data_IF_494880057135
#
_entry.id   IF_494880057135
#
_cell.length_a   1.000
_cell.length_b   1.000
_cell.length_c   1.000
_cell.angle_alpha   90.00
_cell.angle_beta   90.00
_cell.angle_gamma   90.00
#
_symmetry.space_group_name_H-M   'P 1'
#
loop_
_entity.id
_entity.type
_entity.pdbx_description
1 polymer ?
#
# COMPACT_ATOMS: atom_id res chain seq x y z
N UNK A 1 37.04 -11.77 -38.64
CA UNK A 1 35.26 -11.80 -38.39
C UNK A 1 35.17 -11.95 -36.62
N UNK A 2 35.23 -13.28 -36.21
CA UNK A 2 35.00 -13.87 -35.45
C UNK A 2 35.16 -13.09 -33.89
N UNK A 3 36.09 -12.61 -34.01
CA UNK A 3 36.99 -11.83 -32.40
C UNK A 3 36.15 -10.73 -32.37
N UNK A 4 36.00 -9.86 -33.64
CA UNK A 4 35.58 -8.21 -33.13
C UNK A 4 34.12 -8.86 -32.94
N UNK A 5 33.35 -9.39 -33.35
CA UNK A 5 31.88 -10.65 -32.74
C UNK A 5 31.70 -10.56 -31.62
N UNK A 6 32.60 -10.94 -31.14
CA UNK A 6 32.82 -11.65 -29.67
C UNK A 6 33.10 -9.93 -28.42
N UNK A 7 34.46 -9.68 -28.92
CA UNK A 7 34.48 -7.84 -28.31
C UNK A 7 33.08 -6.81 -28.12
N UNK A 8 32.41 -6.85 -29.50
CA UNK A 8 30.90 -5.75 -29.52
C UNK A 8 30.17 -6.96 -28.60
N UNK A 9 29.91 -7.87 -28.45
CA UNK A 9 28.99 -9.03 -27.40
C UNK A 9 29.47 -8.39 -26.20
N UNK A 10 30.47 -8.56 -25.64
CA UNK A 10 31.12 -7.95 -24.35
C UNK A 10 30.65 -6.84 -23.50
N UNK A 11 30.74 -5.66 -24.69
CA UNK A 11 30.53 -4.50 -24.53
C UNK A 11 29.30 -4.17 -23.31
N UNK A 12 28.54 -5.02 -24.59
CA UNK A 12 26.66 -5.21 -24.05
C UNK A 12 26.23 -5.99 -22.76
N UNK A 13 26.88 -7.03 -23.22
CA UNK A 13 26.81 -7.74 -22.16
C UNK A 13 27.29 -7.42 -20.55
N UNK A 14 28.11 -6.75 -20.51
CA UNK A 14 28.74 -6.56 -19.28
C UNK A 14 27.63 -5.51 -18.56
N UNK A 15 27.58 -4.90 -19.21
CA UNK A 15 26.97 -3.60 -18.83
C UNK A 15 25.11 -4.36 -18.26
N UNK A 16 24.93 -4.91 -18.78
CA UNK A 16 23.42 -5.88 -18.82
C UNK A 16 23.95 -6.60 -17.81
N UNK A 17 24.34 -7.13 -17.76
CA UNK A 17 24.82 -8.15 -15.91
C UNK A 17 25.04 -7.54 -15.19
N UNK A 18 25.88 -6.35 -15.06
CA UNK A 18 25.78 -5.04 -14.04
C UNK A 18 24.70 -4.72 -13.68
N UNK A 19 24.00 -4.01 -15.00
CA UNK A 19 22.51 -3.40 -14.05
C UNK A 19 21.32 -4.63 -14.04
N UNK A 20 21.99 -5.76 -14.53
CA UNK A 20 20.92 -7.42 -13.45
C UNK A 20 20.65 -7.78 -12.13
N UNK A 21 21.79 -7.11 -11.65
CA UNK A 21 22.37 -7.53 -10.38
C UNK A 21 22.16 -6.37 -9.67
N UNK A 22 22.61 -5.42 -10.04
CA UNK A 22 22.59 -4.09 -9.21
C UNK A 22 21.54 -3.24 -8.69
N UNK A 23 20.21 -3.71 -9.98
CA UNK A 23 18.76 -3.38 -9.39
C UNK A 23 18.03 -3.83 -8.47
N UNK A 24 18.09 -5.21 -8.52
CA UNK A 24 17.61 -5.89 -7.25
C UNK A 24 18.42 -5.43 -6.27
N UNK A 25 19.38 -4.94 -6.02
CA UNK A 25 20.58 -4.77 -4.57
C UNK A 25 20.42 -3.38 -4.21
N UNK A 26 19.80 -2.60 -5.36
CA UNK A 26 19.28 -0.63 -5.01
C UNK A 26 17.93 -0.52 -4.61
N UNK A 27 16.86 -1.62 -5.42
CA UNK A 27 15.45 -1.48 -5.40
C UNK A 27 15.12 -2.94 -4.66
N UNK A 28 15.15 -3.38 -3.98
CA UNK A 28 14.72 -4.60 -3.56
C UNK A 28 13.43 -4.95 -3.67
N UNK A 29 13.02 -6.05 -3.63
CA UNK A 29 11.59 -6.38 -3.32
C UNK A 29 11.30 -6.88 -1.69
N UNK A 30 11.26 -6.32 -0.76
CA UNK A 30 11.22 -6.31 0.64
C UNK A 30 9.90 -7.68 0.75
N UNK A 31 10.68 -8.68 1.46
CA UNK A 31 9.59 -9.77 2.05
C UNK A 31 9.46 -9.16 3.70
N UNK A 32 8.00 -8.63 3.93
CA UNK A 32 7.66 -8.39 5.08
C UNK A 32 7.83 -9.43 6.47
N UNK A 33 8.08 -8.87 7.66
CA UNK A 33 8.32 -9.94 8.66
C UNK A 33 6.63 -10.97 8.63
N UNK A 34 6.33 -11.84 9.25
CA UNK A 34 5.39 -12.90 9.05
C UNK A 34 4.81 -11.81 10.31
N UNK A 35 3.69 -12.11 10.74
CA UNK A 35 2.68 -12.21 12.19
C UNK A 35 2.76 -13.50 12.77
N UNK A 36 3.08 -13.09 14.00
CA UNK A 36 3.39 -14.10 14.86
C UNK A 36 1.81 -14.53 16.11
N UNK A 37 1.36 -14.05 15.59
CA UNK A 37 0.00 -14.49 15.99
C UNK A 37 -1.21 -15.81 15.36
N UNK A 38 -2.16 -16.18 16.51
CA UNK A 38 -2.89 -17.67 15.86
C UNK A 38 -3.73 -17.36 14.95
N UNK A 39 -4.26 -16.01 14.20
CA UNK A 39 -5.26 -15.98 13.28
C UNK A 39 -4.53 -15.75 11.97
N UNK A 40 -5.41 -15.93 11.19
CA UNK A 40 -4.68 -15.63 9.47
C UNK A 40 -5.49 -14.09 9.67
N UNK A 41 -4.67 -13.59 8.75
CA UNK A 41 -5.02 -11.57 8.16
C UNK A 41 -5.82 -11.67 7.27
N UNK A 42 -7.22 -11.18 7.45
CA UNK A 42 -7.58 -10.90 6.29
C UNK A 42 -7.39 -9.03 5.82
N UNK A 43 -7.65 -8.26 4.89
CA UNK A 43 -7.54 -6.99 4.46
C UNK A 43 -8.58 -7.03 3.22
N UNK A 44 -9.84 -5.52 3.89
CA UNK A 44 -10.16 -5.17 3.42
C UNK A 44 -9.93 -3.48 3.36
N UNK A 45 -11.09 -2.52 2.20
CA UNK A 45 -10.78 -1.24 1.99
C UNK A 45 -12.51 -0.82 2.22
N UNK A 46 -12.71 0.53 2.42
CA UNK A 46 -14.32 0.77 2.65
C UNK A 46 -14.22 2.13 2.99
N UNK A 47 -15.05 2.96 2.80
CA UNK A 47 -15.10 4.40 2.69
C UNK A 47 -16.33 5.01 3.14
N UNK A 48 -16.22 6.16 3.87
CA UNK A 48 -17.09 6.93 4.67
C UNK A 48 -17.44 8.29 4.18
N UNK A 49 -18.97 8.57 3.85
CA UNK A 49 -18.93 9.70 3.70
C UNK A 49 -19.77 9.92 4.97
N UNK A 50 -19.15 11.21 5.66
CA UNK A 50 -19.75 12.25 6.72
C UNK A 50 -20.45 13.31 6.29
N UNK A 51 -21.79 12.99 6.22
CA UNK A 51 -22.75 14.08 5.71
C UNK A 51 -23.07 15.50 6.63
N UNK A 52 -22.20 15.18 7.55
CA UNK A 52 -22.54 16.13 8.86
C UNK A 52 -21.18 17.58 8.69
N UNK A 53 -20.28 16.93 7.56
CA UNK A 53 -19.31 17.91 7.58
C UNK A 53 -18.99 18.03 6.06
N UNK A 54 -18.82 19.84 5.69
CA UNK A 54 -18.22 19.71 4.57
C UNK A 54 -16.52 19.51 4.31
N UNK A 55 -16.73 19.04 2.90
CA UNK A 55 -14.99 19.08 2.73
C UNK A 55 -14.76 20.17 2.32
N UNK A 56 -13.14 20.32 2.72
CA UNK A 56 -12.77 21.86 3.25
C UNK A 56 -11.33 21.97 2.13
N UNK A 57 -11.15 21.09 1.63
CA UNK A 57 -9.93 20.53 0.83
C UNK A 57 -10.21 21.36 -0.74
N UNK A 58 -11.30 21.27 -0.92
CA UNK A 58 -11.82 21.17 -2.66
C UNK A 58 -12.59 22.20 -2.88
N UNK A 59 -13.11 22.79 -4.14
CA UNK A 59 -13.64 23.88 -4.42
C UNK A 59 -15.32 23.44 -4.70
N UNK A 60 -15.44 22.06 -4.67
CA UNK A 60 -17.12 21.85 -4.55
C UNK A 60 -17.71 21.82 -3.25
N UNK A 61 -18.80 22.13 -3.36
CA UNK A 61 -19.66 21.79 -2.45
C UNK A 61 -20.20 20.17 -2.20
N UNK A 62 -19.07 19.27 -1.23
CA UNK A 62 -19.33 18.47 -1.25
C UNK A 62 -18.51 17.54 0.42
N UNK A 63 -18.89 16.55 0.82
CA UNK A 63 -18.83 16.44 2.17
C UNK A 63 -17.56 15.27 2.33
N UNK A 64 -17.38 15.49 3.76
CA UNK A 64 -16.05 14.72 4.06
C UNK A 64 -16.23 13.21 3.85
N UNK A 65 -15.54 12.44 2.64
CA UNK A 65 -15.39 11.26 2.51
C UNK A 65 -14.30 10.33 2.74
N UNK A 66 -14.20 10.04 3.94
CA UNK A 66 -12.93 8.97 4.68
C UNK A 66 -12.70 8.09 3.82
N UNK A 67 -11.44 7.67 3.48
CA UNK A 67 -10.98 5.59 3.33
C UNK A 67 -10.82 5.42 4.99
N UNK A 68 -10.88 3.74 4.98
CA UNK A 68 -10.61 2.91 5.89
C UNK A 68 -10.11 1.77 4.82
N UNK A 69 -8.52 1.63 5.61
CA UNK A 69 -8.30 0.32 5.52
C UNK A 69 -8.39 -0.68 6.84
N UNK A 70 -9.51 -2.04 6.56
CA UNK A 70 -9.32 -2.60 7.84
C UNK A 70 -8.65 -3.96 7.77
N UNK A 71 -7.91 -4.16 9.32
CA UNK A 71 -7.18 -5.29 8.93
C UNK A 71 -7.94 -6.54 9.90
N UNK A 72 -8.06 -7.72 10.01
CA UNK A 72 -9.12 -8.66 10.69
C UNK A 72 -8.28 -10.06 10.60
N UNK A 73 -8.84 -10.79 11.90
CA UNK A 73 -9.01 -12.14 11.82
C UNK A 73 -9.73 -12.98 10.90
N UNK A 74 -9.27 -13.70 10.10
CA UNK A 74 -9.92 -13.99 9.05
C UNK A 74 -10.03 -15.48 9.33
N UNK A 75 -11.04 -16.15 8.02
CA UNK A 75 -10.91 -17.45 8.12
C UNK A 75 -10.64 -18.17 5.95
N UNK A 76 -10.72 -18.73 5.76
CA UNK A 76 -11.09 -19.32 4.73
C UNK A 76 -9.83 -18.48 3.32
N UNK A 77 -8.91 -18.16 3.95
CA UNK A 77 -7.51 -17.85 2.73
C UNK A 77 -6.92 -18.37 2.32
N UNK A 78 -7.19 -19.66 2.23
CA UNK A 78 -5.93 -20.74 0.77
C UNK A 78 -6.74 -20.16 -0.54
N UNK A 79 -5.43 -20.22 -0.84
CA UNK A 79 -5.26 -20.24 -2.69
C UNK A 79 -6.44 -18.02 -2.92
N UNK A 80 -6.77 -17.51 -2.34
CA UNK A 80 -7.24 -16.29 -2.40
C UNK A 80 -6.43 -15.09 -2.67
N UNK A 81 -6.55 -14.19 -3.27
CA UNK A 81 -5.66 -13.09 -3.01
C UNK A 81 -4.85 -12.65 -2.10
N UNK A 82 -4.01 -12.41 -2.01
CA UNK A 82 -2.77 -11.56 -1.25
C UNK A 82 -2.46 -10.76 -1.94
N UNK A 83 -3.14 -9.16 -0.48
CA UNK A 83 -2.43 -8.33 -0.69
C UNK A 83 -1.23 -7.82 -1.13
N UNK A 84 -1.09 -6.83 -1.66
CA UNK A 84 -0.01 -5.64 -1.74
C UNK A 84 0.17 -4.87 -1.31
N UNK A 85 1.25 -4.24 -0.75
CA UNK A 85 1.57 -3.37 0.58
C UNK A 85 1.16 -2.16 0.07
N UNK A 86 1.68 -1.80 -1.24
CA UNK A 86 0.96 -0.35 -2.41
C UNK A 86 0.16 -1.31 -3.40
N UNK A 87 -1.09 -1.06 -3.57
CA UNK A 87 -1.74 -1.76 -4.60
C UNK A 87 -1.92 -0.78 -5.84
N UNK A 88 -1.40 0.15 -5.61
CA UNK A 88 -1.46 1.34 -6.81
C UNK A 88 -0.30 1.84 -7.07
N UNK A 89 0.23 2.19 -8.73
CA UNK A 89 1.52 2.27 -9.31
C UNK A 89 1.20 4.01 -8.64
N UNK A 90 0.00 4.67 -9.79
CA UNK A 90 -0.20 5.59 -8.95
C UNK A 90 -0.49 5.72 -7.80
N UNK A 91 -0.16 5.94 -6.76
CA UNK A 91 -0.14 6.33 -5.57
C UNK A 91 1.31 6.41 -5.29
N UNK A 92 2.23 5.34 -5.45
CA UNK A 92 3.55 5.36 -5.18
C UNK A 92 4.11 6.46 -6.67
N UNK A 93 3.43 7.17 -7.77
CA UNK A 93 3.81 8.14 -8.46
C UNK A 93 3.53 9.52 -7.82
N UNK A 94 2.38 9.47 -7.21
CA UNK A 94 2.36 10.76 -6.42
C UNK A 94 3.36 11.01 -5.31
N UNK A 95 3.78 9.91 -4.32
CA UNK A 95 5.00 10.03 -3.31
C UNK A 95 5.95 10.53 -4.62
N UNK A 96 6.51 9.78 -5.34
CA UNK A 96 7.47 10.06 -6.05
C UNK A 96 7.25 11.91 -6.51
N UNK A 97 6.32 12.27 -6.84
CA UNK A 97 5.91 13.96 -6.92
C UNK A 97 6.33 15.06 -5.86
N UNK A 98 5.64 14.15 -4.67
CA UNK A 98 5.57 15.04 -3.45
C UNK A 98 6.82 15.09 -2.77
N UNK A 99 7.73 14.34 -3.15
CA UNK A 99 8.92 14.09 -2.29
C UNK A 99 10.39 14.56 -4.09
N UNK A 100 9.45 15.23 -4.50
CA UNK A 100 10.87 15.70 -5.52
C UNK A 100 11.73 14.47 -6.20
N UNK A 101 11.24 13.26 -6.21
CA UNK A 101 11.92 12.11 -6.25
C UNK A 101 11.72 11.19 -8.01
N UNK A 102 12.77 10.83 -8.36
CA UNK A 102 12.70 10.48 -9.80
C UNK A 102 11.73 9.49 -9.36
N UNK A 103 10.96 8.82 -10.43
CA UNK A 103 9.98 7.44 -10.42
C UNK A 103 10.52 6.25 -10.60
N UNK A 104 11.33 5.94 -8.90
CA UNK A 104 12.30 4.75 -9.07
C UNK A 104 11.18 3.85 -8.07
N UNK A 105 10.18 4.28 -7.11
CA UNK A 105 9.70 3.13 -6.62
C UNK A 105 8.60 2.60 -6.60
N UNK A 106 8.38 2.20 -8.22
CA UNK A 106 7.46 1.31 -8.50
C UNK A 106 7.57 0.51 -7.92
N UNK A 107 8.95 -0.70 -7.52
CA UNK A 107 8.51 -1.74 -7.23
C UNK A 107 8.20 -1.62 -5.66
N UNK A 108 7.89 -0.79 -4.61
CA UNK A 108 7.19 -1.58 -3.83
C UNK A 108 5.81 -1.79 -4.36
N UNK A 109 5.12 -1.59 -5.28
CA UNK A 109 3.73 -2.58 -5.82
C UNK A 109 4.59 -4.18 -5.97
N UNK A 110 5.29 -4.40 -5.78
CA UNK A 110 5.53 -5.64 -6.00
C UNK A 110 5.91 -6.72 -4.79
N UNK A 111 5.82 -5.89 -3.53
CA UNK A 111 5.71 -6.03 -2.07
C UNK A 111 4.89 -6.89 -1.51
N UNK A 112 4.70 -8.37 -0.96
CA UNK A 112 3.70 -8.91 -0.84
C UNK A 112 3.24 -8.69 0.67
N UNK A 113 2.21 -8.76 1.08
CA UNK A 113 1.85 -8.38 2.60
C UNK A 113 1.45 -10.29 3.22
N UNK A 114 1.16 -10.22 4.54
CA UNK A 114 0.22 -11.65 4.77
C UNK A 114 -1.17 -11.46 5.07
N UNK A 115 -1.39 -10.29 4.09
CA UNK A 115 -3.46 -10.08 4.42
C UNK A 115 -3.78 -10.75 3.39
N UNK A 116 -4.97 -10.98 3.21
CA UNK A 116 -5.58 -11.96 2.30
C UNK A 116 -6.88 -10.93 1.83
N UNK A 117 -6.77 -10.74 0.47
CA UNK A 117 -7.71 -9.63 0.36
C UNK A 117 -9.38 -10.36 -0.22
N UNK A 118 -10.79 -9.33 1.22
CA UNK A 118 -11.96 -9.43 1.07
C UNK A 118 -12.35 -11.00 1.42
N UNK A 119 -12.07 -11.50 1.90
CA UNK A 119 -12.41 -12.83 2.75
C UNK A 119 -13.22 -12.71 4.28
N UNK A 120 -13.36 -13.93 4.58
CA UNK A 120 -14.86 -13.63 5.53
C UNK A 120 -13.77 -13.21 7.32
N UNK A 121 -14.45 -12.54 8.02
CA UNK A 121 -14.24 -12.16 8.80
C UNK A 121 -14.30 -13.70 10.06
N UNK A 122 -12.93 -13.89 10.80
CA UNK A 122 -12.88 -15.57 11.19
C UNK A 122 -14.10 -15.49 12.38
N UNK A 123 -14.98 -16.44 12.69
CA UNK A 123 -16.21 -16.61 13.39
C UNK A 123 -15.64 -17.66 14.49
N UNK A 124 -14.53 -17.48 15.13
CA UNK A 124 -13.39 -18.26 16.23
C UNK A 124 -14.53 -17.59 17.72
N UNK A 125 -14.34 -16.25 17.52
CA UNK A 125 -14.73 -15.51 18.42
C UNK A 125 -16.36 -14.78 18.34
N UNK A 126 -16.84 -14.73 19.34
CA UNK A 126 -18.21 -13.63 18.90
C UNK A 126 -18.01 -12.16 19.11
N UNK A 127 -17.10 -11.33 19.38
CA UNK A 127 -16.34 -10.74 19.44
C UNK A 127 -15.17 -10.06 19.57
N UNK A 128 -14.55 -9.31 18.39
CA UNK A 128 -12.94 -8.66 18.83
C UNK A 128 -12.90 -7.12 19.12
N UNK A 129 -12.08 -6.81 19.83
CA UNK A 129 -11.37 -6.04 20.36
C UNK A 129 -11.38 -5.30 19.12
N UNK A 130 -11.77 -3.80 19.12
CA UNK A 130 -11.28 -2.79 17.64
C UNK A 130 -10.60 -1.77 18.43
N UNK A 131 -9.77 -1.50 17.01
CA UNK A 131 -8.80 -0.27 17.46
C UNK A 131 -8.70 1.08 16.01
N UNK A 132 -9.27 1.61 16.31
CA UNK A 132 -9.27 2.99 14.95
C UNK A 132 -7.41 3.27 15.21
N UNK A 133 -7.10 2.97 13.92
CA UNK A 133 -5.57 3.86 13.86
C UNK A 133 -5.43 4.68 12.69
N UNK A 134 -4.94 5.71 13.37
CA UNK A 134 -4.60 7.17 12.67
C UNK A 134 -3.34 7.41 12.36
N UNK A 135 -3.16 7.05 11.22
CA UNK A 135 -1.16 7.47 10.43
C UNK A 135 -1.16 8.47 10.91
N UNK A 136 0.51 8.97 10.34
CA UNK A 136 1.26 9.82 10.55
C UNK A 136 1.15 11.06 8.79
N UNK A 137 0.99 12.06 9.48
CA UNK A 137 0.44 13.16 8.12
C UNK A 137 1.58 12.54 6.80
N UNK A 138 1.40 13.17 5.90
CA UNK A 138 1.37 13.03 4.63
C UNK A 138 1.93 12.08 4.07
N UNK A 139 1.15 10.59 4.12
CA UNK A 139 1.38 9.32 3.92
C UNK A 139 0.39 8.75 3.37
N UNK A 140 0.19 7.06 3.39
CA UNK A 140 -1.24 6.65 3.27
C UNK A 140 -1.48 5.63 4.03
N UNK A 141 -3.00 4.82 3.63
CA UNK A 141 -3.21 3.98 4.68
C UNK A 141 -2.86 2.68 5.07
N UNK A 142 -2.14 2.59 4.26
CA UNK A 142 -1.08 1.09 4.23
C UNK A 142 0.06 1.38 4.81
N UNK A 143 0.42 2.63 5.77
CA UNK A 143 1.88 2.68 6.37
C UNK A 143 2.63 1.98 7.32
N UNK A 144 1.58 1.42 8.09
CA UNK A 144 1.84 0.78 9.46
C UNK A 144 1.32 -0.67 8.90
N UNK A 145 1.54 -1.02 7.38
CA UNK A 145 0.84 -2.72 7.56
C UNK A 145 0.98 -3.38 8.48
N UNK A 146 2.61 -3.74 8.93
CA UNK A 146 3.39 -4.83 9.65
C UNK A 146 2.74 -4.68 11.07
N UNK A 147 2.04 -3.54 11.42
CA UNK A 147 1.86 -3.51 13.06
C UNK A 147 0.12 -4.31 13.14
N UNK A 148 -0.24 -3.35 11.98
CA UNK A 148 -1.92 -3.70 11.68
C UNK A 148 -1.76 -5.58 11.46
N UNK A 149 -0.90 -5.86 10.87
CA UNK A 149 -1.27 -7.21 10.41
C UNK A 149 -0.97 -8.30 12.08
N UNK A 150 0.54 -7.81 12.83
CA UNK A 150 0.25 -8.03 13.73
C UNK A 150 -0.92 -8.14 14.35
N UNK A 151 -1.28 -7.22 14.69
CA UNK A 151 -2.40 -6.56 15.81
C UNK A 151 -3.40 -7.79 15.39
N UNK A 152 -4.10 -7.88 13.67
CA UNK A 152 -5.26 -8.51 13.58
C UNK A 152 -4.60 -10.18 13.80
N UNK A 153 -3.51 -10.65 13.51
CA UNK A 153 -3.12 -12.12 13.92
C UNK A 153 -3.43 -12.19 15.24
N UNK A 154 -3.50 -11.25 16.16
CA UNK A 154 -3.83 -11.87 17.66
C UNK A 154 -4.75 -11.30 18.13
N UNK A 155 -5.70 -11.35 17.21
CA UNK A 155 -7.73 -11.17 17.46
C UNK A 155 -7.81 -10.04 17.48
N UNK A 156 -7.10 -8.70 17.24
CA UNK A 156 -8.31 -7.52 17.05
C UNK A 156 -8.44 -7.14 15.53
N UNK A 157 -9.39 -6.35 15.79
CA UNK A 157 -10.19 -5.63 14.32
C UNK A 157 -9.58 -4.21 14.12
N UNK A 158 -8.61 -3.78 13.27
CA UNK A 158 -8.10 -2.84 13.20
C UNK A 158 -8.28 -1.66 12.56
N UNK A 159 -9.15 -0.47 11.68
CA UNK A 159 -9.49 0.15 11.17
C UNK A 159 -8.46 1.34 10.98
N UNK A 160 -7.50 1.79 10.22
CA UNK A 160 -6.54 2.29 10.01
C UNK A 160 -7.56 3.73 8.76
N UNK A 161 -7.70 4.60 9.42
CA UNK A 161 -8.49 5.99 8.50
C UNK A 161 -6.99 6.67 7.73
N UNK A 162 -7.36 6.86 6.57
CA UNK A 162 -6.96 7.59 5.59
C UNK A 162 -7.62 8.87 5.97
N UNK A 163 -6.49 10.02 5.01
CA UNK A 163 -7.00 11.35 5.55
C UNK A 163 -6.84 12.03 4.25
N UNK A 164 -8.04 11.79 3.67
CA UNK A 164 -7.80 12.24 2.11
C UNK A 164 -7.33 13.81 2.11
N UNK A 165 -6.69 14.39 0.63
CA UNK A 165 -5.87 15.55 0.82
C UNK A 165 -4.88 16.04 1.82
N UNK A 166 -4.65 15.14 2.62
CA UNK A 166 -3.42 15.43 4.15
C UNK A 166 -2.28 14.15 3.74
N UNK A 167 -2.80 13.23 3.04
CA UNK A 167 -2.15 11.92 3.00
C UNK A 167 -1.65 12.02 1.29
N UNK A 168 -0.22 11.70 1.07
CA UNK A 168 0.17 11.34 -0.19
C UNK A 168 -0.90 10.78 -1.23
N UNK A 169 -1.36 9.49 -0.36
CA UNK A 169 -2.52 9.11 -1.70
C UNK A 169 -3.39 8.12 -0.58
N UNK A 170 -4.73 8.27 -0.50
CA UNK A 170 -5.56 7.68 0.18
C UNK A 170 -6.46 6.64 -0.98
N UNK A 171 -6.38 5.29 -0.68
CA UNK A 171 -7.12 4.39 -1.94
C UNK A 171 -8.16 4.16 -1.28
N UNK A 172 -9.26 4.46 -2.58
CA UNK A 172 -10.74 3.66 -2.57
C UNK A 172 -10.95 2.50 -2.92
N UNK A 173 -11.97 2.10 -2.28
CA UNK A 173 -12.55 0.51 -2.61
C UNK A 173 -13.03 0.19 -3.72
N UNK A 174 -12.97 0.97 -4.81
CA UNK A 174 -12.68 1.06 -6.30
C UNK A 174 -11.76 1.48 -7.36
N UNK A 175 -10.73 1.42 -6.11
CA UNK A 175 -9.57 1.57 -6.51
C UNK A 175 -8.81 3.06 -7.04
N UNK A 176 -10.15 4.29 -6.76
CA UNK A 176 -9.51 5.19 -7.26
C UNK A 176 -8.86 6.15 -6.39
N UNK A 177 -7.89 7.23 -6.16
CA UNK A 177 -7.26 8.28 -5.78
C UNK A 177 -7.76 9.56 -5.55
N UNK A 178 -7.94 9.78 -4.15
CA UNK A 178 -7.84 11.35 -3.71
C UNK A 178 -6.45 12.08 -3.81
N UNK A 179 -6.31 12.78 -4.52
CA UNK A 179 -4.65 13.52 -4.64
C UNK A 179 -4.18 14.44 -3.54
N UNK A 180 -3.36 14.54 -2.84
CA UNK A 180 -2.46 15.21 -1.81
C UNK A 180 -2.62 17.03 -2.36
N UNK A 181 -3.21 17.64 -1.37
CA UNK A 181 -3.48 18.91 -1.71
C UNK A 181 -1.82 19.77 -2.12
N UNK A 182 -1.39 19.28 -1.73
CA UNK A 182 0.15 20.13 -2.13
C UNK A 182 0.68 19.81 -3.52
N UNK A 183 0.21 18.62 -3.93
CA UNK A 183 0.48 18.45 -5.11
C UNK A 183 -0.31 19.22 -6.46
N UNK A 184 -1.31 19.95 -5.91
CA UNK A 184 -2.04 20.86 -6.75
C UNK A 184 -1.83 22.30 -7.05
N UNK A 185 -0.49 23.04 -6.28
CA UNK A 185 0.29 24.29 -5.82
C UNK A 185 1.63 23.89 -6.80
N UNK A 186 1.88 22.51 -6.79
CA UNK A 186 3.21 22.88 -8.03
C UNK A 186 3.21 22.56 -9.55
N UNK A 187 2.11 23.03 -10.21
CA UNK A 187 2.65 22.85 -11.63
C UNK A 187 3.03 24.36 -12.24
#
# INVERSE_FOLDING_TARGET
MSSVIKGIGLIFLIPLAVLSIALPLLFPVVQLPAPIGSYSVGSTHMSFMDLSREEIFTQTSDNRNVTVQIWYPASNTEGKQVARWISSREAIGLFSKYRNLPDLFGHFTLVKTHSTLNVDVCEAEEQYPVILFSGGGAMFNGQNVIQMEELASRGYIVFAVGHPYEDFACIYPDHHLKLFLFLLYFD
#
